data_IF_917708663289
#
_entry.id   IF_917708663289
#
_cell.length_a   1.000
_cell.length_b   1.000
_cell.length_c   1.000
_cell.angle_alpha   90.00
_cell.angle_beta   90.00
_cell.angle_gamma   90.00
#
_symmetry.space_group_name_H-M   'P 1'
#
loop_
_entity.id
_entity.type
_entity.pdbx_description
1 polymer ?
#
# COMPACT_ATOMS: atom_id res chain seq x y z
N UNK A 1 3.66 4.46 12.03
CA UNK A 1 4.26 5.34 11.54
C UNK A 1 2.94 6.95 11.62
N UNK A 2 2.05 6.49 11.54
CA UNK A 2 0.83 7.44 11.40
C UNK A 2 0.89 8.62 11.76
N UNK A 3 1.01 8.55 13.57
CA UNK A 3 1.11 9.77 14.21
C UNK A 3 2.42 10.54 14.16
N UNK A 4 3.45 9.88 13.83
CA UNK A 4 4.61 10.31 13.36
C UNK A 4 4.68 11.49 12.03
N UNK A 5 3.59 11.08 10.89
CA UNK A 5 3.80 11.14 10.26
C UNK A 5 2.68 12.88 9.85
N UNK A 6 1.74 12.79 10.88
CA UNK A 6 0.44 13.30 11.57
C UNK A 6 1.06 14.66 11.95
N UNK A 7 2.40 14.72 12.86
CA UNK A 7 3.24 15.76 13.42
C UNK A 7 4.02 16.14 12.45
N UNK A 8 4.97 15.77 11.49
CA UNK A 8 5.59 15.97 10.53
C UNK A 8 4.91 16.86 9.59
N UNK A 9 3.81 16.65 9.41
CA UNK A 9 2.72 17.30 8.50
C UNK A 9 2.30 18.73 9.59
N UNK A 10 1.88 18.87 10.70
CA UNK A 10 1.67 19.88 11.45
C UNK A 10 2.38 21.17 11.39
N UNK A 11 3.75 20.79 11.26
CA UNK A 11 4.48 21.10 11.42
C UNK A 11 5.19 21.83 9.88
N UNK A 12 4.35 21.86 8.73
CA UNK A 12 4.67 22.05 7.05
C UNK A 12 3.70 22.66 6.82
N UNK A 13 4.00 23.54 5.67
CA UNK A 13 2.28 24.78 5.40
C UNK A 13 1.15 24.00 4.56
N UNK A 14 1.38 22.42 4.34
CA UNK A 14 0.65 21.31 4.29
C UNK A 14 -0.24 20.28 4.92
N UNK A 15 -0.40 21.60 5.97
CA UNK A 15 -1.74 20.86 7.19
C UNK A 15 -2.97 20.37 6.91
N UNK A 16 -3.48 19.48 6.37
CA UNK A 16 -4.54 19.14 6.10
C UNK A 16 -4.80 19.24 4.51
N UNK A 17 -4.17 18.82 4.00
CA UNK A 17 -4.06 18.38 2.49
C UNK A 17 -4.00 20.24 2.14
N UNK A 18 -3.56 21.39 2.61
CA UNK A 18 -3.50 22.34 1.65
C UNK A 18 -2.71 22.27 0.16
N UNK A 19 -3.74 22.37 -0.39
CA UNK A 19 -2.88 22.07 -1.95
C UNK A 19 -2.14 23.18 -2.12
N UNK A 20 -2.62 24.67 -1.65
CA UNK A 20 -1.81 25.93 -2.17
C UNK A 20 -0.25 25.64 -1.54
N UNK A 21 -0.41 24.98 -0.01
CA UNK A 21 0.75 24.80 0.13
C UNK A 21 2.27 24.04 0.06
N UNK A 22 1.61 22.83 -0.93
CA UNK A 22 2.33 22.11 -1.98
C UNK A 22 2.89 22.64 -3.15
N UNK A 23 2.99 24.07 -3.59
CA UNK A 23 3.14 24.77 -4.84
C UNK A 23 4.00 26.28 -4.42
N UNK A 24 3.36 26.85 -3.24
CA UNK A 24 3.63 27.99 -3.12
C UNK A 24 5.08 28.92 -2.47
N UNK A 25 5.95 27.77 -2.49
CA UNK A 25 7.29 27.62 -1.80
C UNK A 25 7.99 26.92 -2.77
N UNK A 26 7.77 26.55 -3.58
CA UNK A 26 8.71 25.70 -4.73
C UNK A 26 9.65 26.59 -5.21
N UNK A 27 10.90 26.43 -5.31
CA UNK A 27 11.77 25.04 -4.97
C UNK A 27 11.73 24.67 -3.49
N UNK A 28 11.23 23.54 -2.90
CA UNK A 28 12.10 23.31 -1.58
C UNK A 28 13.31 22.66 -1.45
N UNK A 29 14.27 23.65 -1.42
CA UNK A 29 15.90 23.16 -1.53
C UNK A 29 15.83 22.67 0.10
N UNK A 30 15.50 23.28 0.96
CA UNK A 30 15.74 23.23 2.50
C UNK A 30 14.17 22.54 2.73
N UNK A 31 14.79 20.95 3.02
CA UNK A 31 13.84 20.50 4.54
C UNK A 31 14.17 20.42 5.69
N UNK A 32 13.21 20.69 6.71
CA UNK A 32 13.49 20.68 8.06
C UNK A 32 14.11 19.15 8.16
N UNK A 33 14.74 18.86 9.25
CA UNK A 33 15.39 17.88 9.97
C UNK A 33 14.56 16.70 10.01
N UNK A 34 13.79 17.04 10.63
CA UNK A 34 12.85 15.88 11.28
C UNK A 34 11.81 15.47 9.98
N UNK A 35 11.26 16.37 9.31
CA UNK A 35 10.99 16.31 7.95
C UNK A 35 11.34 15.10 6.87
N UNK A 36 12.68 15.48 6.99
CA UNK A 36 13.62 14.95 6.05
C UNK A 36 14.02 13.57 6.39
N UNK A 37 14.09 13.31 8.00
CA UNK A 37 14.10 12.33 8.52
C UNK A 37 13.03 11.26 8.18
N UNK A 38 11.59 11.61 8.64
CA UNK A 38 10.26 10.88 8.85
C UNK A 38 10.41 10.63 6.99
N UNK A 39 10.47 11.15 5.67
CA UNK A 39 10.40 11.11 4.31
C UNK A 39 11.34 9.97 4.05
N UNK A 40 12.85 9.89 4.53
CA UNK A 40 14.20 8.72 4.02
C UNK A 40 13.52 8.08 4.86
N UNK A 41 12.98 7.49 5.93
CA UNK A 41 12.72 6.78 6.41
C UNK A 41 11.45 6.01 6.01
N UNK A 42 10.53 6.72 5.68
CA UNK A 42 9.73 5.89 4.80
C UNK A 42 10.02 5.45 3.60
N UNK A 43 11.05 6.26 3.15
CA UNK A 43 11.32 5.78 1.64
C UNK A 43 11.98 3.97 1.55
N UNK A 44 12.77 4.37 2.96
CA UNK A 44 13.77 3.37 2.90
C UNK A 44 13.20 1.69 3.01
N UNK A 45 11.70 2.27 4.67
CA UNK A 45 10.83 1.28 4.88
C UNK A 45 10.15 0.61 3.45
N UNK A 46 10.09 1.37 2.59
CA UNK A 46 9.01 0.74 1.59
C UNK A 46 10.37 0.28 0.16
N UNK A 47 10.86 0.76 0.53
CA UNK A 47 12.67 -0.21 -0.36
C UNK A 47 12.52 -1.48 0.01
N UNK A 48 12.81 -1.80 1.49
CA UNK A 48 12.92 -2.85 2.11
C UNK A 48 11.70 -3.81 1.80
N UNK A 49 10.38 -2.90 1.72
CA UNK A 49 9.11 -4.44 1.41
C UNK A 49 9.29 -5.07 0.14
N UNK A 50 9.59 -3.66 -1.00
CA UNK A 50 10.03 -4.60 -2.10
C UNK A 50 11.20 -5.21 -2.35
N UNK A 51 12.37 -5.04 -1.38
CA UNK A 51 13.66 -5.84 -2.07
C UNK A 51 12.93 -7.53 -1.09
N UNK A 52 12.65 -7.26 0.16
CA UNK A 52 11.84 -9.01 0.42
C UNK A 52 10.50 -9.57 -0.60
N UNK A 53 9.55 -8.96 -1.12
CA UNK A 53 8.99 -9.22 -2.21
C UNK A 53 9.60 -9.61 -3.48
N UNK A 54 10.52 -9.28 -3.85
CA UNK A 54 11.76 -9.83 -5.03
C UNK A 54 12.26 -10.69 -4.86
N UNK A 55 12.69 -10.54 -3.37
CA UNK A 55 13.20 -12.25 -3.44
C UNK A 55 12.51 -13.41 -2.70
N UNK A 56 11.68 -13.27 -2.80
CA UNK A 56 10.30 -14.14 -2.81
C UNK A 56 10.23 -14.60 -1.55
N UNK A 57 10.61 -14.07 -0.81
CA UNK A 57 10.60 -14.53 0.89
C UNK A 57 8.75 -14.29 1.37
N UNK A 58 7.99 -13.65 0.42
CA UNK A 58 6.32 -13.43 0.99
C UNK A 58 5.58 -15.01 0.38
N UNK A 59 5.26 -15.27 0.28
CA UNK A 59 3.95 -15.91 -0.09
C UNK A 59 3.20 -15.47 -1.24
N UNK A 60 3.26 -16.13 -2.38
CA UNK A 60 2.22 -15.51 -3.96
C UNK A 60 0.84 -15.65 -3.48
N UNK A 61 0.40 -14.22 -3.25
CA UNK A 61 -0.66 -13.99 -3.02
C UNK A 61 -1.62 -14.21 -4.22
N UNK A 62 -2.69 -13.99 -4.26
CA UNK A 62 -3.68 -13.82 -5.66
C UNK A 62 -3.76 -12.51 -6.43
N UNK A 63 -3.36 -11.10 -5.35
CA UNK A 63 -3.33 -10.26 -5.44
C UNK A 63 -1.79 -9.62 -5.95
N UNK A 64 -0.63 -11.05 -5.63
CA UNK A 64 0.45 -10.55 -5.78
C UNK A 64 1.07 -9.13 -7.08
N UNK A 65 0.77 -9.65 -8.37
CA UNK A 65 0.62 -8.96 -9.58
C UNK A 65 0.14 -7.09 -9.32
N UNK A 66 -0.54 -6.56 -8.55
CA UNK A 66 -1.16 -5.92 -8.80
C UNK A 66 -0.57 -5.03 -7.27
N UNK A 67 0.04 -5.89 -6.33
CA UNK A 67 0.97 -5.50 -4.84
C UNK A 67 2.05 -5.01 -5.50
N UNK A 68 2.89 -6.05 -6.54
CA UNK A 68 4.17 -5.37 -6.88
C UNK A 68 4.25 -4.53 -7.65
N UNK A 69 3.27 -4.09 -8.85
CA UNK A 69 3.07 -2.92 -9.77
C UNK A 69 2.21 -1.53 -8.95
N UNK A 70 2.21 -1.68 -7.90
CA UNK A 70 2.30 -0.65 -6.48
C UNK A 70 3.20 -0.08 -6.42
N UNK A 71 4.26 -1.05 -5.91
CA UNK A 71 5.30 -1.36 -5.88
C UNK A 71 6.24 -0.11 -6.60
N UNK A 72 6.21 -1.04 -7.51
CA UNK A 72 6.76 -0.11 -8.78
C UNK A 72 6.57 1.22 -8.68
N UNK A 73 5.19 1.84 -8.89
CA UNK A 73 4.20 3.19 -8.89
C UNK A 73 5.26 3.87 -8.34
N UNK A 74 4.71 3.72 -6.84
CA UNK A 74 5.05 4.06 -5.51
C UNK A 74 6.72 4.17 -5.46
N UNK A 75 7.67 3.76 -5.62
CA UNK A 75 8.82 3.85 -5.57
C UNK A 75 9.23 4.89 -6.30
N UNK A 76 8.69 4.30 -7.76
CA UNK A 76 9.09 5.78 -8.86
C UNK A 76 8.38 7.17 -8.26
N UNK A 77 7.48 6.88 -7.73
CA UNK A 77 7.02 8.51 -7.28
C UNK A 77 7.48 9.03 -6.41
N UNK A 78 8.07 8.39 -4.83
CA UNK A 78 8.77 8.71 -3.87
C UNK A 78 10.46 9.35 -4.55
N UNK A 79 10.98 8.42 -5.72
CA UNK A 79 12.40 8.83 -6.27
C UNK A 79 12.34 9.61 -7.00
N UNK A 80 11.07 10.06 -7.87
CA UNK A 80 11.45 11.61 -8.66
C UNK A 80 10.63 12.42 -7.71
N UNK A 81 9.57 12.50 -6.48
CA UNK A 81 9.18 13.95 -5.58
C UNK A 81 10.34 13.85 -4.44
N UNK A 82 11.24 13.35 -4.51
CA UNK A 82 12.34 13.72 -3.63
C UNK A 82 13.80 14.47 -5.04
N UNK A 83 13.33 13.91 -5.95
CA UNK A 83 14.77 14.23 -6.98
C UNK A 83 14.49 15.41 -7.63
N UNK A 84 12.86 16.17 -7.53
CA UNK A 84 12.38 16.64 -8.17
C UNK A 84 11.84 17.91 -7.28
N UNK A 85 12.03 18.19 -6.11
CA UNK A 85 11.74 18.41 -4.45
C UNK A 85 10.07 18.73 -4.59
N UNK A 86 9.19 17.77 -4.68
CA UNK A 86 7.96 17.38 -4.43
C UNK A 86 7.58 16.91 -3.56
N UNK A 87 8.43 16.78 -2.85
CA UNK A 87 8.40 15.83 -1.19
C UNK A 87 7.15 16.56 -0.59
N UNK A 88 6.73 17.72 -0.43
CA UNK A 88 4.92 17.68 -0.14
C UNK A 88 3.98 17.49 -0.38
N UNK A 89 4.08 17.12 -1.89
CA UNK A 89 3.10 16.03 -2.58
C UNK A 89 2.95 14.45 -1.85
N UNK A 90 4.31 13.87 -2.43
CA UNK A 90 4.84 12.89 -1.48
C UNK A 90 4.32 12.52 -0.26
N UNK A 91 4.41 13.81 1.00
CA UNK A 91 4.24 13.46 2.33
C UNK A 91 2.48 13.64 2.37
N UNK A 92 1.97 14.01 1.51
CA UNK A 92 0.19 14.25 2.03
C UNK A 92 0.00 12.59 1.37
N UNK A 93 0.76 11.89 0.40
CA UNK A 93 0.60 11.00 0.02
C UNK A 93 1.26 9.33 0.41
N UNK A 94 1.88 9.63 1.67
CA UNK A 94 2.26 8.41 2.64
C UNK A 94 1.20 8.67 3.96
N UNK A 95 1.19 10.19 4.06
CA UNK A 95 -0.05 10.12 5.36
C UNK A 95 -1.17 9.40 4.84
N UNK A 96 -1.67 9.72 3.86
CA UNK A 96 -3.24 9.27 3.54
C UNK A 96 -3.48 7.28 3.65
N UNK A 97 -1.94 7.06 3.03
CA UNK A 97 -1.36 5.57 2.92
C UNK A 97 -1.43 5.13 4.11
N UNK A 98 -0.65 5.35 5.38
CA UNK A 98 -0.65 5.27 6.45
C UNK A 98 -1.70 5.01 7.90
N UNK A 99 -2.71 6.16 7.56
CA UNK A 99 -3.92 6.22 8.20
C UNK A 99 -4.55 4.66 8.07
N UNK A 100 -4.85 5.18 6.50
CA UNK A 100 -5.49 3.78 6.36
C UNK A 100 -5.46 2.32 6.26
N UNK A 101 -3.60 2.23 6.38
CA UNK A 101 -3.35 1.42 6.49
C UNK A 101 -3.21 0.76 8.00
N UNK A 102 -3.18 1.60 9.17
CA UNK A 102 -3.23 1.72 10.51
C UNK A 102 -4.83 0.98 10.69
N UNK A 103 -5.80 1.55 9.88
CA UNK A 103 -7.54 1.07 10.14
C UNK A 103 -7.59 -0.71 9.70
N UNK A 104 -7.25 -0.89 8.45
CA UNK A 104 -6.92 -2.10 7.73
C UNK A 104 -6.33 -2.61 8.63
N UNK A 105 -4.56 -3.20 9.21
CA UNK A 105 -4.37 -3.63 10.16
C UNK A 105 -4.94 -3.97 11.71
N UNK A 106 -5.51 -2.94 12.03
CA UNK A 106 -6.64 -2.42 13.27
C UNK A 106 -7.70 -3.92 12.94
N UNK A 107 -8.61 -3.63 12.03
CA UNK A 107 -10.29 -4.45 11.61
C UNK A 107 -9.77 -5.92 11.28
N UNK A 108 -8.28 -6.12 10.49
CA UNK A 108 -7.72 -8.03 10.58
C UNK A 108 -7.17 -8.00 12.07
N UNK A 109 -6.99 -7.65 12.93
CA UNK A 109 -6.21 -7.93 14.49
C UNK A 109 -7.42 -8.17 15.20
N UNK A 110 -8.50 -7.67 15.41
CA UNK A 110 -10.06 -7.18 15.86
C UNK A 110 -10.54 -8.63 15.26
N UNK A 111 -10.62 -9.00 14.13
CA UNK A 111 -10.71 -10.25 13.54
C UNK A 111 -10.11 -11.68 13.48
N UNK A 112 -9.00 -11.21 14.07
CA UNK A 112 -8.27 -12.65 14.76
C UNK A 112 -8.72 -12.96 15.99
N UNK A 113 -8.78 -12.21 16.68
CA UNK A 113 -9.64 -12.09 18.26
C UNK A 113 -10.82 -12.37 18.63
N UNK A 114 -11.71 -12.55 17.20
CA UNK A 114 -12.88 -12.55 17.33
C UNK A 114 -13.96 -11.40 18.61
N UNK A 115 -13.15 -10.45 18.34
CA UNK A 115 -13.73 -9.11 18.89
C UNK A 115 -15.04 -8.67 18.74
N UNK A 116 -16.19 -8.43 19.37
CA UNK A 116 -17.52 -7.67 19.00
C UNK A 116 -17.41 -6.88 18.10
N UNK A 117 -16.34 -5.61 18.43
CA UNK A 117 -15.87 -4.90 17.52
C UNK A 117 -15.47 -4.65 16.19
N UNK A 118 -15.54 -5.64 15.48
CA UNK A 118 -14.85 -5.86 14.24
C UNK A 118 -15.47 -5.48 13.60
N UNK A 119 -17.22 -5.35 13.05
CA UNK A 119 -18.29 -4.61 12.27
C UNK A 119 -17.78 -3.15 12.33
N UNK A 120 -18.00 -2.45 13.76
CA UNK A 120 -17.45 -0.81 13.30
C UNK A 120 -16.31 -0.59 12.89
N UNK A 121 -15.23 -1.77 13.02
CA UNK A 121 -13.88 -1.40 12.78
C UNK A 121 -13.54 -1.66 11.22
N UNK A 122 -14.87 -2.85 10.99
CA UNK A 122 -14.69 -3.33 8.68
C UNK A 122 -15.33 -1.72 8.23
N UNK A 123 -16.39 -0.96 8.91
CA UNK A 123 -17.25 0.30 8.58
C UNK A 123 -16.32 1.46 8.59
N UNK A 124 -15.56 1.81 9.80
CA UNK A 124 -14.23 2.68 9.75
C UNK A 124 -13.17 2.49 8.58
N UNK A 125 -12.94 1.32 8.31
CA UNK A 125 -11.61 0.99 7.23
C UNK A 125 -12.57 1.08 5.93
N UNK A 126 -13.24 1.07 5.85
CA UNK A 126 -14.02 1.40 4.08
C UNK A 126 -14.08 2.80 3.98
N UNK A 127 -14.19 3.72 5.50
CA UNK A 127 -15.03 4.99 5.44
C UNK A 127 -13.48 5.98 5.25
N UNK A 128 -12.54 5.36 5.85
CA UNK A 128 -11.23 5.92 6.10
C UNK A 128 -10.57 5.44 4.93
N UNK A 129 -10.68 4.78 3.91
CA UNK A 129 -10.03 3.86 2.82
C UNK A 129 -10.77 5.22 1.55
N UNK A 130 -12.05 5.06 1.52
CA UNK A 130 -12.55 6.39 0.52
C UNK A 130 -12.21 7.52 0.34
N UNK A 131 -11.84 8.25 2.25
CA UNK A 131 -12.22 9.66 2.49
C UNK A 131 -10.30 9.72 1.98
N UNK A 132 -9.37 8.94 2.52
CA UNK A 132 -7.79 8.91 2.72
C UNK A 132 -7.13 8.91 1.20
N UNK A 133 -7.94 7.64 0.82
CA UNK A 133 -6.86 7.18 -0.42
C UNK A 133 -7.53 7.54 -1.91
N UNK A 134 -9.01 7.77 -1.71
CA UNK A 134 -10.31 8.03 -3.20
C UNK A 134 -9.88 9.71 -2.89
N UNK A 135 -10.72 10.31 -2.25
CA UNK A 135 -10.95 11.48 -2.14
C UNK A 135 -9.60 12.61 -2.16
N UNK A 136 -8.99 12.37 -0.98
CA UNK A 136 -7.91 13.36 -1.20
C UNK A 136 -7.04 13.20 -2.36
N UNK A 137 -7.00 12.26 -2.96
CA UNK A 137 -5.85 11.49 -3.82
C UNK A 137 -6.51 12.05 -5.00
N UNK A 138 -7.78 12.13 -5.45
CA UNK A 138 -8.03 12.99 -6.10
C UNK A 138 -8.07 14.34 -5.80
N UNK A 139 -8.16 14.65 -4.99
CA UNK A 139 -7.89 16.29 -4.61
C UNK A 139 -6.76 16.59 -4.99
N UNK A 140 -5.68 15.97 -4.84
CA UNK A 140 -4.30 16.19 -5.35
C UNK A 140 -4.11 16.07 -6.49
N UNK A 141 -4.84 14.72 -7.35
CA UNK A 141 -4.94 14.80 -8.80
C UNK A 141 -4.98 16.35 -9.57
N UNK A 142 -6.86 16.65 -8.74
CA UNK A 142 -6.97 18.19 -9.52
C UNK A 142 -5.79 19.30 -9.08
N UNK A 143 -5.31 18.94 -8.25
CA UNK A 143 -4.56 19.87 -7.83
C UNK A 143 -3.45 20.62 -8.28
N UNK A 144 -2.55 18.84 -8.56
CA UNK A 144 -1.64 18.81 -9.88
C UNK A 144 -2.21 19.55 -11.47
N UNK A 145 -3.69 19.25 -11.69
CA UNK A 145 -4.04 19.59 -13.10
C UNK A 145 -4.41 21.50 -13.34
N UNK A 146 -4.68 21.56 -11.65
CA UNK A 146 -5.13 23.60 -12.16
C UNK A 146 -4.07 24.03 -11.02
N UNK A 147 -3.57 24.00 -10.35
CA UNK A 147 -2.72 24.69 -9.94
C UNK A 147 -1.24 24.24 -9.93
N UNK A 148 -1.35 23.50 -10.65
CA UNK A 148 0.40 23.98 -10.90
C UNK A 148 0.94 24.46 -11.87
N UNK A 149 0.25 24.92 -12.65
CA UNK A 149 0.50 25.94 -13.31
C UNK A 149 0.21 27.21 -13.13
N UNK A 150 -0.27 27.81 -11.98
CA UNK A 150 -0.65 28.75 -11.56
C UNK A 150 -0.35 29.12 -10.32
N UNK A 151 0.62 28.55 -9.20
CA UNK A 151 1.28 28.21 -8.38
C UNK A 151 3.04 28.41 -8.44
N UNK A 152 3.41 29.73 -8.41
CA UNK A 152 4.89 29.73 -9.02
C UNK A 152 5.57 29.46 -10.08
N UNK A 153 6.81 30.22 -10.23
CA UNK A 153 7.40 29.91 -11.74
C UNK A 153 7.32 28.57 -12.43
N UNK A 154 7.15 27.92 -13.58
CA UNK A 154 7.26 27.27 -14.29
C UNK A 154 8.16 27.03 -15.42
N UNK A 155 9.36 27.94 -15.50
CA UNK A 155 10.40 27.73 -15.63
C UNK A 155 11.28 26.39 -15.63
N UNK A 156 11.58 25.95 -16.44
CA UNK A 156 12.95 24.83 -16.02
C UNK A 156 14.31 25.46 -15.82
N UNK A 157 14.82 25.30 -14.62
CA UNK A 157 16.00 25.93 -14.67
C UNK A 157 16.90 25.09 -13.74
N UNK A 158 17.50 23.84 -14.54
CA UNK A 158 18.52 23.37 -13.57
C UNK A 158 19.68 23.74 -12.35
N UNK A 159 20.37 25.49 -12.78
CA UNK A 159 20.95 25.56 -11.84
C UNK A 159 20.34 26.25 -10.03
N UNK A 160 18.92 26.81 -10.46
CA UNK A 160 18.28 26.78 -9.18
C UNK A 160 17.56 25.62 -8.56
N UNK A 161 17.50 24.77 -9.17
CA UNK A 161 16.92 23.36 -9.07
C UNK A 161 15.39 23.43 -9.26
N UNK A 162 14.91 23.42 -10.02
CA UNK A 162 13.44 24.32 -10.33
C UNK A 162 13.04 23.51 -11.56
N UNK A 163 12.28 21.92 -11.10
CA UNK A 163 12.17 21.17 -12.33
C UNK A 163 10.30 20.63 -12.35
N UNK A 164 9.75 22.58 -12.15
CA UNK A 164 8.63 22.47 -12.34
C UNK A 164 7.73 22.82 -13.98
N UNK A 165 8.08 21.78 -14.88
CA UNK A 165 7.97 21.89 -16.22
C UNK A 165 6.80 20.95 -16.81
N UNK A 166 6.05 21.00 -17.65
CA UNK A 166 4.78 20.28 -17.83
C UNK A 166 5.32 18.77 -18.27
N UNK A 167 6.55 18.17 -18.92
CA UNK A 167 6.59 16.75 -18.90
C UNK A 167 6.77 16.17 -17.57
N UNK A 168 7.04 17.15 -16.38
CA UNK A 168 6.75 16.33 -14.50
C UNK A 168 5.88 16.63 -14.56
N UNK A 169 4.88 17.73 -14.87
CA UNK A 169 3.26 17.29 -14.40
C UNK A 169 3.58 16.19 -15.32
N UNK A 170 2.34 16.03 -16.12
CA UNK A 170 2.42 14.76 -17.14
C UNK A 170 2.84 13.78 -16.40
N UNK A 171 4.03 13.52 -16.20
CA UNK A 171 4.57 12.07 -15.28
C UNK A 171 4.10 11.40 -14.02
N UNK A 172 4.18 12.81 -12.73
CA UNK A 172 4.12 12.86 -11.89
C UNK A 172 2.43 12.17 -12.03
N UNK A 173 1.20 13.08 -12.64
CA UNK A 173 -0.09 12.62 -13.01
C UNK A 173 -0.75 11.55 -13.59
N UNK A 174 0.61 11.07 -14.50
CA UNK A 174 0.29 9.33 -15.18
C UNK A 174 0.36 8.55 -13.65
N UNK A 175 1.70 8.79 -12.72
CA UNK A 175 1.78 7.75 -11.13
C UNK A 175 0.82 7.89 -10.75
N UNK A 176 0.20 9.48 -10.63
CA UNK A 176 -1.16 9.27 -9.30
C UNK A 176 -2.22 8.77 -9.65
N UNK A 177 -2.68 8.74 -10.94
CA UNK A 177 -3.55 7.88 -11.90
C UNK A 177 -3.01 6.40 -11.72
N UNK A 178 -2.56 6.41 -11.82
CA UNK A 178 -1.80 4.66 -11.82
C UNK A 178 -2.14 4.16 -10.24
N UNK A 179 -2.16 5.16 -8.92
CA UNK A 179 -1.85 4.89 -7.86
C UNK A 179 -3.26 4.94 -7.77
N UNK A 180 -3.80 5.85 -8.04
CA UNK A 180 -5.70 5.96 -7.92
C UNK A 180 -6.23 5.04 -8.24
N UNK A 181 -5.86 3.91 -9.43
CA UNK A 181 -6.58 3.15 -10.35
C UNK A 181 -6.00 1.67 -9.33
N UNK A 182 -5.01 1.85 -8.95
CA UNK A 182 -4.80 0.75 -7.77
C UNK A 182 -5.58 0.74 -6.43
N UNK A 183 -5.81 1.94 -5.94
CA UNK A 183 -6.45 2.32 -4.71
C UNK A 183 -7.52 2.02 -5.10
N UNK A 184 -8.52 2.14 -6.08
CA UNK A 184 -10.13 1.44 -6.14
C UNK A 184 -10.19 0.35 -6.26
N UNK A 185 -8.96 -1.00 -7.46
CA UNK A 185 -9.03 -1.49 -7.57
C UNK A 185 -9.03 -2.60 -5.75
N UNK A 186 -8.31 -2.23 -4.89
CA UNK A 186 -8.71 -2.39 -3.35
C UNK A 186 -9.74 -2.11 -2.99
N UNK A 187 -10.49 -0.74 -3.38
CA UNK A 187 -11.52 -0.83 -2.16
C UNK A 187 -12.62 -1.38 -2.67
N UNK A 188 -12.99 -2.02 -4.15
CA UNK A 188 -13.70 -3.24 -4.72
C UNK A 188 -13.36 -4.50 -4.13
N UNK A 189 -12.50 -4.54 -4.01
CA UNK A 189 -12.14 -6.42 -3.09
C UNK A 189 -12.26 -5.67 -1.51
N UNK A 190 -11.95 -4.78 -0.62
CA UNK A 190 -12.68 -4.20 0.73
C UNK A 190 -14.18 -4.10 1.11
N UNK A 191 -14.56 -3.99 0.15
CA UNK A 191 -16.55 -3.65 -0.21
C UNK A 191 -17.11 -4.91 -0.21
N UNK A 192 -16.51 -5.82 -0.90
CA UNK A 192 -16.61 -7.27 -1.60
C UNK A 192 -16.51 -8.33 -0.53
N UNK A 193 -15.51 -8.41 0.50
CA UNK A 193 -15.21 -8.61 1.90
C UNK A 193 -16.69 -8.20 2.74
N UNK A 194 -16.31 -6.47 2.94
CA UNK A 194 -17.22 -6.38 3.76
C UNK A 194 -18.75 -6.74 3.39
N UNK A 195 -19.25 -6.66 2.43
CA UNK A 195 -20.69 -7.43 2.26
C UNK A 195 -21.17 -9.03 2.24
N UNK A 196 -19.51 -9.42 2.34
CA UNK A 196 -19.43 -10.90 2.48
C UNK A 196 -20.06 -10.90 4.61
N UNK A 197 -19.09 -10.36 4.78
CA UNK A 197 -19.08 -10.60 6.44
C UNK A 197 -20.58 -9.89 6.79
N UNK A 198 -21.07 -8.81 6.07
CA UNK A 198 -22.39 -8.18 6.44
C UNK A 198 -23.76 -9.48 6.39
N UNK A 199 -23.17 -10.22 5.11
CA UNK A 199 -24.64 -11.11 4.48
C UNK A 199 -24.39 -12.35 4.95
N UNK A 200 -23.17 -12.96 5.55
CA UNK A 200 -23.32 -14.95 5.24
C UNK A 200 -22.75 -14.65 7.04
N UNK A 201 -22.69 -13.62 7.58
CA UNK A 201 -21.66 -13.72 9.16
C UNK A 201 -20.65 -14.75 9.80
N UNK A 202 -19.90 -14.67 7.99
CA UNK A 202 -18.59 -15.53 7.48
C UNK A 202 -17.34 -14.64 7.63
N UNK A 203 -16.87 -14.13 9.17
CA UNK A 203 -15.22 -13.62 9.18
C UNK A 203 -14.19 -14.16 9.00
N UNK A 204 -14.43 -14.94 7.38
CA UNK A 204 -13.93 -15.90 6.98
C UNK A 204 -12.98 -14.65 5.04
N UNK A 205 -11.71 -14.22 5.24
CA UNK A 205 -10.68 -13.59 4.59
C UNK A 205 -10.63 -14.01 3.33
N UNK A 206 -10.75 -14.17 2.23
CA UNK A 206 -10.79 -15.02 0.99
C UNK A 206 -9.07 -14.89 0.93
N UNK A 207 -8.61 -14.03 1.51
CA UNK A 207 -6.75 -14.36 1.14
C UNK A 207 -6.02 -15.30 2.40
N UNK A 208 -7.13 -15.47 3.50
CA UNK A 208 -7.26 -16.64 4.24
C UNK A 208 -6.92 -17.80 3.82
N UNK A 209 -8.43 -17.96 3.23
CA UNK A 209 -8.94 -19.34 2.84
C UNK A 209 -7.45 -20.09 1.76
N UNK A 210 -6.83 -19.21 0.74
CA UNK A 210 -5.70 -19.54 0.25
C UNK A 210 -4.72 -20.42 0.93
N UNK A 211 -4.32 -19.90 2.16
CA UNK A 211 -3.23 -20.56 3.20
C UNK A 211 -3.71 -21.70 3.56
N UNK A 212 -5.21 -21.98 4.69
CA UNK A 212 -6.12 -23.22 4.67
C UNK A 212 -6.15 -24.10 3.78
N UNK A 213 -6.31 -23.76 2.74
CA UNK A 213 -6.76 -24.63 1.59
C UNK A 213 -5.67 -25.63 1.25
N UNK A 214 -4.39 -25.01 1.53
CA UNK A 214 -2.77 -25.17 1.12
C UNK A 214 -2.36 -26.20 2.06
N UNK A 215 -2.83 -25.80 3.63
CA UNK A 215 -1.57 -26.16 4.27
C UNK A 215 -2.85 -27.70 4.39
N UNK A 216 -4.06 -27.54 4.23
CA UNK A 216 -5.01 -28.95 4.14
C UNK A 216 -4.51 -30.16 3.17
N UNK A 217 -4.23 -29.19 1.98
CA UNK A 217 -3.85 -30.21 0.92
C UNK A 217 -2.13 -30.36 0.82
N UNK A 218 -1.28 -30.09 1.53
CA UNK A 218 -0.02 -30.28 2.26
C UNK A 218 0.05 -31.30 3.20
N UNK A 219 -1.16 -31.38 4.37
CA UNK A 219 -1.74 -32.44 5.04
C UNK A 219 -2.21 -33.62 4.53
N UNK A 220 -3.28 -33.46 3.21
CA UNK A 220 -3.96 -34.55 2.65
C UNK A 220 -2.61 -35.18 1.83
N UNK A 221 -1.39 -34.55 1.22
CA UNK A 221 -0.18 -35.45 0.75
C UNK A 221 0.23 -35.89 1.42
N UNK A 222 0.74 -35.44 2.88
CA UNK A 222 1.36 -36.17 3.73
C UNK A 222 1.19 -37.37 3.70
N UNK A 223 -0.29 -37.22 4.38
CA UNK A 223 -1.69 -38.36 4.81
C UNK A 223 -1.25 -39.56 3.86
N UNK A 224 -1.27 -39.46 2.51
CA UNK A 224 -1.27 -40.02 1.67
C UNK A 224 0.22 -40.34 0.93
N UNK A 225 1.55 -40.30 1.00
CA UNK A 225 2.90 -40.54 1.47
C UNK A 225 3.04 -41.71 2.71
N UNK A 226 2.55 -41.52 3.44
CA UNK A 226 2.62 -42.00 4.92
C UNK A 226 1.92 -43.55 4.76
N UNK A 227 0.61 -43.15 3.88
CA UNK A 227 -0.47 -44.31 3.76
C UNK A 227 0.29 -45.61 2.38
N UNK A 228 0.96 -44.76 1.73
CA UNK A 228 1.58 -45.76 0.66
C UNK A 228 3.09 -46.61 1.18
N UNK A 229 3.61 -45.78 2.45
CA UNK A 229 5.11 -46.70 3.01
C UNK A 229 4.51 -47.54 3.76
N UNK A 230 3.34 -47.80 4.14
CA UNK A 230 2.87 -48.98 5.33
C UNK A 230 2.36 -50.05 4.46
N UNK A 231 2.51 -49.69 3.15
CA UNK A 231 1.91 -50.70 2.45
C UNK A 231 2.73 -51.65 1.26
N UNK A 232 4.57 -51.52 1.69
CA UNK A 232 5.46 -52.30 1.67
C UNK A 232 6.42 -53.20 2.71
N UNK A 233 5.70 -54.00 3.06
CA UNK A 233 6.55 -55.45 3.50
C UNK A 233 5.76 -56.19 3.64
N UNK A 234 6.44 -57.59 3.33
CA UNK A 234 6.76 -58.34 2.20
C UNK A 234 6.13 -59.77 2.31
N UNK A 235 6.17 -60.17 0.50
CA UNK A 235 5.42 -61.43 0.25
C UNK A 235 6.00 -61.87 -0.60
N UNK A 236 7.43 -62.82 -0.20
CA UNK A 236 7.38 -64.43 -0.68
C UNK A 236 9.00 -64.52 -0.09
N UNK A 237 8.91 -65.79 0.59
CA UNK A 237 10.12 -66.84 0.75
C UNK A 237 9.11 -67.52 1.25
N UNK A 238 8.46 -68.40 0.75
CA UNK A 238 8.12 -70.59 0.94
C UNK A 238 8.30 -71.22 -0.34
N UNK A 239 8.96 -71.78 -0.29
CA UNK A 239 9.81 -73.17 -0.71
C UNK A 239 10.23 -73.20 -2.34
N UNK A 240 10.87 -73.69 -2.38
CA UNK A 240 11.63 -74.39 -3.76
C UNK A 240 12.60 -75.66 -2.35
N UNK A 241 12.43 -77.16 -2.59
CA UNK A 241 12.89 -77.74 -2.59
C UNK A 241 13.71 -78.38 -1.47
#
# INVERSE_FOLDING_TARGET
MGPAGLYVMSTSPVWYFNTRGMYEAAPHLTLDAGFKFYYLFQAAYWAQQAVVMLLGMEKRRKDFRELVTHHIVTLVLISLSYRFHFTYVGIAVYITHDISDFFLASSKSLNYIDSPLVGPFVGATIATWIYMRNYLNLRIIFSLFNEFDTVGPTELDWESGQFKCLYTKFFFLFLLVSLQALNLFWLFLLVRIAYRFVVHNIAKDERSEAEESEIEEMKAKEAKVAGSSATIQPSSLKHAS
#
